data_IF_418441092811
#
_entry.id   IF_418441092811
#
_cell.length_a   1.000
_cell.length_b   1.000
_cell.length_c   1.000
_cell.angle_alpha   90.00
_cell.angle_beta   90.00
_cell.angle_gamma   90.00
#
_symmetry.space_group_name_H-M   'P 1'
#
loop_
_entity.id
_entity.type
_entity.pdbx_description
1 polymer ?
#
# COMPACT_ATOMS: atom_id res chain seq x y z
N UNK A 1 -1.68 -21.54 -2.03
CA UNK A 1 -2.87 -21.47 -1.43
C UNK A 1 -3.23 -23.02 -1.78
N UNK A 2 -3.77 -23.80 -1.41
CA UNK A 2 -4.19 -25.14 -1.38
C UNK A 2 -5.49 -25.51 -0.90
N UNK A 3 -6.46 -25.01 -1.34
CA UNK A 3 -7.99 -25.40 -1.47
C UNK A 3 -8.42 -27.40 -1.24
N UNK A 4 -7.37 -27.33 -0.68
CA UNK A 4 -7.13 -29.25 -0.77
C UNK A 4 -8.56 -29.96 -0.20
N UNK A 5 -9.67 -28.82 0.71
CA UNK A 5 -10.39 -29.60 0.93
C UNK A 5 -11.80 -29.16 0.35
N UNK A 6 -12.24 -30.23 0.18
CA UNK A 6 -14.02 -30.38 -0.64
C UNK A 6 -14.61 -30.16 0.91
N UNK A 7 -15.72 -29.07 0.46
CA UNK A 7 -16.65 -28.59 0.83
C UNK A 7 -17.58 -30.02 1.03
N UNK A 8 -17.91 -29.83 2.27
CA UNK A 8 -19.13 -30.80 2.48
C UNK A 8 -20.03 -30.10 3.56
N UNK A 9 -21.39 -30.23 2.63
CA UNK A 9 -22.48 -29.29 3.78
C UNK A 9 -23.16 -30.37 4.65
N UNK A 10 -24.18 -30.60 5.74
CA UNK A 10 -24.89 -31.33 6.84
C UNK A 10 -25.65 -31.38 6.16
N UNK A 11 -26.38 -32.79 5.86
CA UNK A 11 -27.51 -33.07 4.65
C UNK A 11 -28.52 -33.67 5.79
N UNK A 12 -29.33 -32.67 6.84
CA UNK A 12 -30.37 -33.70 7.76
C UNK A 12 -31.62 -33.66 7.06
N UNK A 13 -32.14 -35.03 7.86
CA UNK A 13 -33.29 -35.96 7.27
C UNK A 13 -33.95 -36.60 8.66
N UNK A 14 -35.21 -36.59 8.56
CA UNK A 14 -36.25 -37.17 9.40
C UNK A 14 -35.84 -38.39 10.05
N UNK A 15 -35.20 -38.26 11.76
CA UNK A 15 -34.96 -39.08 12.33
C UNK A 15 -33.65 -38.82 13.06
N UNK A 16 -32.68 -38.08 12.08
CA UNK A 16 -31.47 -37.84 12.11
C UNK A 16 -31.04 -37.07 13.74
N UNK A 17 -30.30 -37.74 14.77
CA UNK A 17 -29.82 -37.41 15.62
C UNK A 17 -28.51 -36.28 15.87
N UNK A 18 -28.52 -35.31 15.87
CA UNK A 18 -27.70 -33.88 15.92
C UNK A 18 -26.72 -34.49 17.00
N UNK A 19 -25.00 -34.13 16.54
CA UNK A 19 -24.10 -34.00 17.68
C UNK A 19 -23.47 -32.78 17.94
N UNK A 20 -22.98 -32.46 18.60
CA UNK A 20 -22.18 -31.26 18.82
C UNK A 20 -21.36 -31.26 17.66
N UNK A 21 -20.81 -32.22 17.19
CA UNK A 21 -19.85 -32.50 15.99
C UNK A 21 -20.11 -32.41 14.42
N UNK A 22 -21.57 -33.00 14.59
CA UNK A 22 -22.44 -32.38 12.88
C UNK A 22 -22.69 -30.49 13.31
N UNK A 23 -22.78 -29.81 14.05
CA UNK A 23 -23.29 -28.70 14.55
C UNK A 23 -21.61 -27.69 14.06
N UNK A 24 -20.79 -28.26 14.98
CA UNK A 24 -19.14 -27.80 14.46
C UNK A 24 -19.06 -27.91 13.34
N UNK A 25 -19.02 -29.32 12.25
CA UNK A 25 -18.86 -29.17 11.04
C UNK A 25 -19.56 -28.29 10.03
N UNK A 26 -20.65 -28.05 10.56
CA UNK A 26 -21.42 -26.70 9.42
C UNK A 26 -21.87 -25.65 10.10
N UNK A 27 -20.99 -25.42 10.91
CA UNK A 27 -20.08 -23.93 11.40
C UNK A 27 -18.79 -23.68 10.31
N UNK A 28 -18.18 -24.77 10.59
CA UNK A 28 -16.48 -25.16 9.52
C UNK A 28 -17.28 -25.06 7.70
N UNK A 29 -18.56 -25.48 7.64
CA UNK A 29 -18.65 -25.15 6.15
C UNK A 29 -18.92 -23.94 5.77
N UNK A 30 -19.59 -23.23 7.10
CA UNK A 30 -20.13 -21.86 6.78
C UNK A 30 -18.64 -20.79 6.41
N UNK A 31 -17.52 -21.12 7.51
CA UNK A 31 -16.58 -20.51 7.34
C UNK A 31 -15.73 -20.58 6.38
N UNK A 32 -15.75 -21.88 5.84
CA UNK A 32 -14.59 -21.77 5.06
C UNK A 32 -15.28 -21.36 3.53
N UNK A 33 -16.53 -21.08 3.56
CA UNK A 33 -17.64 -21.15 2.21
C UNK A 33 -17.28 -19.60 2.18
N UNK A 34 -17.25 -18.71 2.80
CA UNK A 34 -17.52 -17.22 3.38
C UNK A 34 -15.57 -17.02 3.44
N UNK A 35 -14.69 -18.02 3.60
CA UNK A 35 -13.42 -17.63 3.44
C UNK A 35 -13.03 -17.94 1.90
N UNK A 36 -13.76 -18.65 1.01
CA UNK A 36 -13.24 -18.60 -0.19
C UNK A 36 -14.24 -17.31 -0.99
N UNK A 37 -14.80 -17.47 -0.56
CA UNK A 37 -15.69 -15.83 -0.70
C UNK A 37 -14.94 -14.57 -0.96
N UNK A 38 -14.16 -14.64 0.28
CA UNK A 38 -13.46 -13.66 0.39
C UNK A 38 -12.39 -13.35 -0.06
N UNK A 39 -11.56 -14.58 -0.71
CA UNK A 39 -10.64 -14.50 -1.26
C UNK A 39 -10.29 -14.81 -2.75
N UNK A 40 -11.53 -15.49 -3.10
CA UNK A 40 -11.58 -15.26 -4.58
C UNK A 40 -12.34 -13.94 -5.04
N UNK A 41 -13.17 -13.18 -4.12
CA UNK A 41 -13.86 -11.80 -4.98
C UNK A 41 -12.67 -10.56 -4.27
N UNK A 42 -12.23 -10.87 -3.13
CA UNK A 42 -11.48 -9.58 -2.36
C UNK A 42 -9.65 -9.78 -2.26
N UNK A 43 -9.18 -11.07 -3.06
CA UNK A 43 -8.08 -11.50 -1.98
C UNK A 43 -7.54 -11.28 -0.69
N UNK A 44 -6.65 -11.03 -0.13
CA UNK A 44 -6.24 -10.72 1.04
C UNK A 44 -5.14 -9.44 1.29
N UNK A 45 -5.20 -9.15 2.38
CA UNK A 45 -4.41 -7.96 2.91
C UNK A 45 -5.30 -6.88 3.16
N UNK A 46 -5.30 -5.81 3.90
CA UNK A 46 -5.67 -4.73 3.90
C UNK A 46 -7.30 -4.26 3.29
N UNK A 47 -8.34 -3.89 3.63
CA UNK A 47 -9.20 -3.72 2.70
C UNK A 47 -9.64 -2.23 2.83
N UNK A 48 -9.50 -1.59 4.01
CA UNK A 48 -10.22 -0.81 4.40
C UNK A 48 -9.54 -0.09 6.11
N UNK A 49 -8.95 1.24 6.21
CA UNK A 49 -8.63 1.87 7.18
C UNK A 49 -7.27 1.14 7.89
N UNK A 50 -6.64 0.28 9.25
CA UNK A 50 -5.91 -0.51 9.40
C UNK A 50 -4.02 0.33 9.11
N UNK A 51 -3.96 1.89 9.60
CA UNK A 51 -3.20 2.30 8.99
C UNK A 51 -2.19 2.66 10.57
N UNK A 52 -0.90 2.55 10.41
CA UNK A 52 -0.54 2.31 11.58
C UNK A 52 0.65 3.49 11.34
N UNK A 53 0.35 3.91 12.81
CA UNK A 53 1.61 5.18 12.89
C UNK A 53 1.99 5.41 13.71
N UNK A 54 3.86 5.19 13.99
CA UNK A 54 4.70 5.12 14.54
C UNK A 54 4.97 5.94 15.57
N UNK A 55 4.83 6.06 16.82
CA UNK A 55 5.32 7.42 17.77
C UNK A 55 6.01 6.59 19.00
N UNK A 56 7.11 7.52 19.14
CA UNK A 56 8.53 7.75 19.87
C UNK A 56 7.99 8.37 21.26
N UNK A 57 7.99 8.19 23.00
CA UNK A 57 7.88 8.49 23.86
C UNK A 57 9.20 8.05 25.07
N UNK A 58 10.12 9.18 25.06
CA UNK A 58 10.24 8.46 26.07
C UNK A 58 11.12 7.28 26.33
N UNK A 59 11.81 6.82 25.14
CA UNK A 59 12.28 5.49 24.62
C UNK A 59 12.22 4.21 24.54
N UNK A 60 10.27 4.79 24.55
CA UNK A 60 9.78 3.56 24.41
C UNK A 60 8.74 3.75 22.74
N UNK A 61 8.91 2.96 22.34
CA UNK A 61 7.93 2.61 20.98
C UNK A 61 6.76 2.37 20.88
N UNK A 62 5.50 2.76 20.42
CA UNK A 62 4.43 2.62 20.29
C UNK A 62 3.91 3.04 18.99
N UNK A 63 3.14 1.92 18.44
CA UNK A 63 2.44 1.96 17.19
C UNK A 63 0.46 2.11 17.28
N UNK A 64 0.11 2.50 16.83
CA UNK A 64 -1.07 3.70 16.50
C UNK A 64 -1.86 2.92 15.05
N UNK A 65 -2.45 1.67 16.05
CA UNK A 65 -2.96 1.22 14.62
C UNK A 65 -4.79 1.31 15.05
N UNK A 66 -5.09 1.98 13.43
CA UNK A 66 -6.17 2.51 13.16
C UNK A 66 -7.25 1.67 12.71
N UNK A 67 -8.16 2.19 13.28
CA UNK A 67 -9.60 1.27 13.21
C UNK A 67 -9.64 0.37 11.25
N UNK A 68 -10.13 -0.47 11.51
CA UNK A 68 -10.29 -1.30 10.35
C UNK A 68 -10.34 -2.31 10.22
N UNK A 69 -10.63 -2.90 8.49
CA UNK A 69 -10.85 -4.42 8.18
C UNK A 69 -10.05 -4.76 7.24
N UNK A 70 -9.11 -6.03 7.38
CA UNK A 70 -8.17 -6.79 6.24
C UNK A 70 -8.53 -7.97 6.09
N UNK A 71 -8.00 -8.87 5.26
CA UNK A 71 -8.57 -10.58 4.95
C UNK A 71 -7.04 -11.36 5.27
N UNK A 72 -6.83 -12.28 5.50
CA UNK A 72 -5.93 -13.19 6.00
C UNK A 72 -5.60 -13.78 4.59
N UNK A 73 -4.48 -14.30 4.71
CA UNK A 73 -4.03 -15.54 3.15
C UNK A 73 -4.89 -16.75 3.24
N UNK A 74 -5.14 -16.97 4.77
CA UNK A 74 -6.42 -17.80 4.54
C UNK A 74 -8.10 -17.59 4.65
N UNK A 75 -7.94 -16.20 4.17
CA UNK A 75 -9.54 -16.13 3.69
C UNK A 75 -10.12 -15.45 5.45
N UNK A 76 -9.67 -15.08 5.93
CA UNK A 76 -10.38 -14.44 7.63
C UNK A 76 -10.42 -13.19 7.48
N UNK A 77 -11.82 -12.82 8.02
CA UNK A 77 -11.79 -11.32 8.22
C UNK A 77 -11.22 -10.98 9.66
N UNK A 78 -10.20 -10.17 9.19
CA UNK A 78 -9.95 -9.13 10.82
C UNK A 78 -10.23 -7.49 10.97
N UNK A 79 -11.19 -7.86 11.87
CA UNK A 79 -12.32 -6.36 12.41
C UNK A 79 -11.19 -5.96 13.35
N UNK A 80 -10.73 -4.38 13.10
CA UNK A 80 -10.33 -3.91 14.18
C UNK A 80 -11.16 -3.03 14.40
N UNK A 81 -12.10 -2.51 15.50
CA UNK A 81 -13.24 -1.98 15.77
C UNK A 81 -12.89 -0.51 16.25
N UNK A 82 -11.82 -0.36 17.13
CA UNK A 82 -11.23 0.91 17.54
C UNK A 82 -9.49 0.97 17.79
N UNK A 83 -9.13 2.69 17.43
CA UNK A 83 -8.08 2.26 17.25
C UNK A 83 -7.00 1.85 18.31
N UNK A 84 -6.31 0.70 18.50
CA UNK A 84 -5.62 0.37 19.25
C UNK A 84 -3.79 0.92 19.57
N UNK A 85 -3.55 1.12 20.75
CA UNK A 85 -2.11 1.34 20.89
C UNK A 85 -1.55 0.24 21.03
N UNK A 86 -0.38 -0.69 20.41
CA UNK A 86 0.42 -1.31 20.51
C UNK A 86 2.00 -1.05 21.27
N UNK A 87 2.30 -1.30 21.96
CA UNK A 87 3.59 -1.03 23.01
C UNK A 87 4.95 -2.04 22.21
N UNK A 88 5.63 -1.20 21.30
CA UNK A 88 6.58 -1.97 20.63
C UNK A 88 7.65 -2.05 21.45
N UNK A 89 8.13 -3.24 21.68
CA UNK A 89 9.17 -3.48 22.22
C UNK A 89 10.60 -4.18 21.01
N UNK A 90 11.41 -2.98 21.29
CA UNK A 90 12.32 -3.00 20.50
C UNK A 90 13.13 -4.31 20.62
N UNK A 91 13.29 -5.01 19.00
CA UNK A 91 13.98 -6.67 18.62
C UNK A 91 15.34 -6.12 18.92
N UNK A 92 16.37 -7.31 19.49
CA UNK A 92 17.33 -7.38 19.61
C UNK A 92 18.14 -7.10 18.59
N UNK A 93 18.05 -8.68 17.89
CA UNK A 93 18.71 -8.53 16.25
C UNK A 93 17.98 -7.39 15.39
N UNK A 94 19.10 -6.08 14.48
CA UNK A 94 19.09 -5.70 13.60
C UNK A 94 18.19 -6.33 12.92
N UNK A 95 17.59 -5.58 11.92
CA UNK A 95 16.63 -6.46 10.43
C UNK A 95 15.46 -5.85 9.99
N UNK A 96 14.58 -6.48 9.38
CA UNK A 96 13.30 -5.97 8.82
C UNK A 96 12.29 -6.92 9.82
N UNK A 97 11.12 -5.84 10.04
CA UNK A 97 10.45 -6.83 11.29
C UNK A 97 8.78 -5.93 10.41
N UNK A 98 7.75 -6.88 10.51
CA UNK A 98 6.60 -6.97 9.85
C UNK A 98 5.67 -6.93 11.50
N UNK A 99 4.86 -5.51 11.37
CA UNK A 99 3.68 -5.48 12.50
C UNK A 99 2.62 -6.51 11.76
N UNK A 100 2.26 -7.56 12.17
CA UNK A 100 1.03 -8.52 12.01
C UNK A 100 -0.24 -8.05 12.99
N UNK A 101 -1.27 -8.08 12.11
CA UNK A 101 -2.50 -8.09 12.93
C UNK A 101 -2.96 -9.67 12.62
N UNK A 102 -3.08 -10.58 13.75
CA UNK A 102 -3.78 -11.88 14.20
C UNK A 102 -5.39 -11.62 14.08
N UNK A 103 -5.84 -12.56 13.13
CA UNK A 103 -7.07 -13.45 13.91
C UNK A 103 -6.99 -14.51 15.12
N UNK A 104 -7.90 -14.12 16.00
CA UNK A 104 -7.58 -14.92 17.38
C UNK A 104 -8.96 -15.32 17.19
N UNK A 105 -9.22 -17.01 17.60
CA UNK A 105 -10.40 -17.28 18.33
C UNK A 105 -10.16 -18.08 19.85
N UNK A 106 -10.90 -17.79 20.57
CA UNK A 106 -10.59 -18.27 21.85
C UNK A 106 -11.87 -18.64 23.18
N UNK A 107 -11.83 -19.43 23.94
CA UNK A 107 -13.18 -19.85 24.57
C UNK A 107 -13.73 -18.27 25.49
N UNK A 108 -14.85 -18.23 25.38
CA UNK A 108 -15.27 -17.47 26.02
C UNK A 108 -16.15 -17.54 27.72
N UNK A 109 -15.03 -17.28 28.37
CA UNK A 109 -15.11 -17.79 29.64
C UNK A 109 -16.25 -16.67 30.35
N UNK A 110 -17.13 -15.89 29.93
CA UNK A 110 -18.28 -15.26 30.67
C UNK A 110 -19.51 -16.29 29.89
N UNK A 111 -19.20 -16.86 28.81
CA UNK A 111 -20.39 -17.83 28.29
C UNK A 111 -20.85 -19.30 28.77
N UNK A 112 -19.77 -19.76 30.25
CA UNK A 112 -20.22 -21.08 30.83
C UNK A 112 -21.37 -21.86 30.81
N UNK A 113 -21.38 -22.45 30.75
CA UNK A 113 -22.78 -23.59 30.55
C UNK A 113 -22.61 -24.83 31.02
N UNK A 114 -23.57 -25.35 32.03
CA UNK A 114 -24.00 -26.90 32.63
C UNK A 114 -23.97 -27.79 31.59
N UNK A 115 -23.07 -28.59 31.47
CA UNK A 115 -23.10 -30.26 30.30
C UNK A 115 -23.67 -31.02 31.29
N UNK A 116 -25.33 -31.57 30.55
CA UNK A 116 -26.16 -32.11 30.53
C UNK A 116 -25.88 -33.41 31.86
N UNK A 117 -26.47 -33.16 32.55
CA UNK A 117 -26.29 -34.49 33.61
C UNK A 117 -24.78 -34.62 34.00
N UNK A 118 -24.38 -33.41 34.08
CA UNK A 118 -22.77 -33.22 35.05
C UNK A 118 -23.03 -32.35 35.80
N UNK A 119 -21.91 -31.83 36.80
CA UNK A 119 -21.72 -30.57 37.44
C UNK A 119 -20.39 -29.63 36.49
N UNK A 120 -20.23 -30.34 35.57
CA UNK A 120 -18.96 -29.41 34.69
C UNK A 120 -19.63 -28.36 33.76
N UNK A 121 -19.02 -27.46 34.05
CA UNK A 121 -19.19 -26.18 33.23
C UNK A 121 -18.01 -25.73 32.04
N UNK A 122 -18.90 -25.70 30.62
CA UNK A 122 -17.99 -25.44 29.49
C UNK A 122 -18.20 -24.63 28.90
N UNK A 123 -17.07 -23.47 28.29
CA UNK A 123 -17.43 -22.53 27.50
C UNK A 123 -18.55 -22.49 26.59
N UNK A 124 -19.58 -21.98 26.13
CA UNK A 124 -20.41 -22.36 25.10
C UNK A 124 -20.71 -21.24 23.98
N UNK A 125 -19.42 -20.41 23.77
CA UNK A 125 -19.29 -19.70 23.00
C UNK A 125 -17.68 -19.13 22.59
N UNK A 126 -17.40 -18.78 21.45
CA UNK A 126 -16.09 -18.49 20.97
C UNK A 126 -15.95 -16.95 20.75
N UNK A 127 -14.90 -16.29 21.00
CA UNK A 127 -14.80 -14.95 20.56
C UNK A 127 -14.00 -14.67 19.21
N UNK A 128 -14.36 -14.30 18.76
CA UNK A 128 -12.90 -13.68 17.59
C UNK A 128 -12.26 -12.15 18.12
N UNK A 129 -11.23 -12.02 18.22
CA UNK A 129 -10.66 -10.65 18.57
C UNK A 129 -9.18 -11.21 17.24
N UNK A 130 -8.55 -9.67 17.63
CA UNK A 130 -7.21 -9.62 16.88
C UNK A 130 -6.36 -9.07 17.92
N UNK A 131 -4.64 -9.93 17.27
CA UNK A 131 -3.65 -9.40 18.55
C UNK A 131 -2.51 -9.42 17.46
N UNK A 132 -2.17 -7.99 17.43
CA UNK A 132 -1.20 -7.08 17.00
C UNK A 132 0.60 -8.21 17.88
N UNK A 133 1.24 -8.15 16.66
CA UNK A 133 2.42 -8.99 16.85
C UNK A 133 3.59 -8.67 15.71
N UNK A 134 4.91 -8.01 16.70
CA UNK A 134 6.29 -7.72 15.75
C UNK A 134 6.43 -8.96 15.45
N UNK A 135 6.95 -9.55 13.70
CA UNK A 135 7.61 -10.31 13.49
C UNK A 135 9.29 -10.22 12.52
N UNK A 136 9.72 -11.28 12.34
CA UNK A 136 10.98 -10.59 11.54
C UNK A 136 9.94 -11.00 9.92
N UNK A 137 10.65 -10.16 9.12
CA UNK A 137 9.88 -9.98 7.87
C UNK A 137 10.21 -11.16 7.09
N UNK A 138 10.81 -11.86 7.82
CA UNK A 138 11.05 -13.48 6.62
C UNK A 138 10.06 -14.16 7.00
N UNK A 139 9.50 -14.47 7.88
CA UNK A 139 8.13 -14.82 7.77
C UNK A 139 6.93 -15.34 7.46
N UNK A 140 6.73 -15.67 6.84
CA UNK A 140 4.93 -15.78 6.33
C UNK A 140 4.18 -16.09 6.91
N UNK A 141 2.97 -15.02 7.30
CA UNK A 141 2.09 -15.54 8.07
C UNK A 141 0.84 -15.45 7.51
N UNK A 142 -0.02 -17.11 7.26
CA UNK A 142 -1.12 -16.95 6.59
C UNK A 142 -2.55 -16.43 7.59
N UNK A 143 -2.26 -16.80 8.43
CA UNK A 143 -3.56 -16.28 9.50
C UNK A 143 -3.55 -14.38 10.16
N UNK A 144 -2.84 -13.86 9.72
CA UNK A 144 -2.79 -12.52 9.81
C UNK A 144 -2.62 -11.63 8.50
N UNK A 145 -2.99 -10.64 9.24
CA UNK A 145 -2.84 -9.24 7.71
C UNK A 145 -1.37 -8.53 8.13
N UNK A 146 -0.79 -8.30 7.35
CA UNK A 146 0.53 -7.41 7.44
C UNK A 146 -0.21 -5.52 7.11
N UNK A 147 0.47 -4.97 8.66
CA UNK A 147 0.29 -3.90 8.94
C UNK A 147 1.29 -2.64 8.34
N UNK A 148 1.98 -2.74 8.95
CA UNK A 148 3.77 -2.14 8.74
C UNK A 148 5.23 -2.88 8.01
N UNK A 149 5.73 -2.03 7.52
CA UNK A 149 7.35 -2.49 7.62
C UNK A 149 7.77 -1.95 8.85
N UNK A 150 9.19 -2.46 9.50
CA UNK A 150 9.23 -1.85 9.79
C UNK A 150 11.31 -1.87 10.20
N UNK A 151 11.85 -1.11 10.11
CA UNK A 151 13.36 -1.61 10.50
C UNK A 151 14.07 -1.03 11.49
N UNK A 152 14.99 -2.28 12.32
CA UNK A 152 15.61 -1.92 13.48
C UNK A 152 16.72 -1.89 12.86
N UNK A 153 17.85 -0.69 13.34
CA UNK A 153 19.25 -0.61 13.20
C UNK A 153 19.53 0.50 14.54
N UNK A 154 20.31 -0.26 14.87
CA UNK A 154 21.07 0.15 16.23
C UNK A 154 19.96 0.43 17.35
N UNK A 155 19.22 -0.22 17.44
CA UNK A 155 17.98 0.06 19.23
C UNK A 155 17.05 1.36 18.20
N UNK A 156 17.29 1.38 17.10
CA UNK A 156 15.77 2.49 16.71
C UNK A 156 14.86 1.75 15.94
N UNK A 157 13.77 1.92 16.08
CA UNK A 157 12.62 1.54 15.20
C UNK A 157 12.12 2.82 14.39
N UNK A 158 12.36 2.47 12.91
CA UNK A 158 12.06 3.11 11.76
C UNK A 158 11.00 2.48 11.34
N UNK A 159 9.94 3.30 10.90
CA UNK A 159 8.70 2.53 10.04
C UNK A 159 9.46 2.69 8.06
N UNK A 160 9.13 2.08 7.65
CA UNK A 160 9.93 1.93 5.82
C UNK A 160 7.88 1.63 5.34
N UNK A 161 8.60 2.98 4.57
CA UNK A 161 7.51 3.21 3.45
C UNK A 161 7.22 2.45 2.16
N UNK A 162 7.37 1.33 2.92
CA UNK A 162 7.56 0.12 1.67
C UNK A 162 5.59 -0.12 1.63
N UNK A 163 5.29 -0.58 0.82
CA UNK A 163 3.84 -0.99 0.86
C UNK A 163 2.98 -2.87 1.69
N UNK A 164 2.55 -2.90 2.22
CA UNK A 164 1.86 -4.07 2.33
C UNK A 164 0.39 -4.61 1.75
N UNK A 165 0.46 -6.21 1.86
CA UNK A 165 -0.65 -6.65 0.66
C UNK A 165 -2.10 -5.32 1.14
N UNK A 166 -2.48 -5.40 0.08
CA UNK A 166 -4.23 -4.80 0.30
C UNK A 166 -5.17 -5.89 -0.49
N UNK A 167 -6.68 -6.29 0.13
CA UNK A 167 -7.50 -7.16 -0.74
C UNK A 167 -7.87 -6.07 -1.83
N UNK A 168 -7.43 -7.13 -3.01
CA UNK A 168 -8.35 -6.52 -4.75
C UNK A 168 -8.23 -7.76 -5.38
N UNK A 169 -8.96 -7.36 -6.30
CA UNK A 169 -8.62 -8.28 -7.38
C UNK A 169 -7.39 -8.48 -7.99
N UNK A 170 -6.48 -7.40 -7.78
CA UNK A 170 -5.13 -7.13 -7.93
C UNK A 170 -4.44 -6.50 -6.77
N UNK A 171 -3.54 -7.08 -6.54
CA UNK A 171 -2.27 -6.82 -5.28
C UNK A 171 -2.04 -5.34 -5.67
N UNK A 172 -3.05 -4.74 -4.66
CA UNK A 172 -2.84 -3.39 -4.54
C UNK A 172 -1.69 -2.92 -3.14
N UNK A 173 -1.35 -1.72 -3.26
CA UNK A 173 -0.60 -1.25 -2.22
C UNK A 173 -1.66 0.03 -1.19
N UNK A 174 -1.42 -0.21 -0.37
CA UNK A 174 -2.29 0.89 0.87
C UNK A 174 -1.42 2.38 0.08
N UNK A 175 -2.48 3.01 -0.28
CA UNK A 175 -1.67 4.59 -0.72
C UNK A 175 -0.72 4.74 -1.35
N UNK A 176 -0.10 4.07 -2.06
CA UNK A 176 1.29 3.53 -2.53
C UNK A 176 2.05 5.38 -2.43
N UNK A 177 3.11 5.30 -1.63
CA UNK A 177 4.03 6.10 -1.45
C UNK A 177 4.58 7.05 -2.68
N UNK A 178 4.32 5.90 -3.95
CA UNK A 178 4.41 6.35 -5.38
C UNK A 178 3.37 7.57 -5.67
N UNK A 179 2.02 7.51 -5.61
CA UNK A 179 1.41 8.22 -5.60
C UNK A 179 1.42 9.89 -5.32
N UNK A 180 1.78 10.30 -4.16
CA UNK A 180 2.13 11.53 -4.01
C UNK A 180 3.40 12.10 -4.23
N UNK A 181 4.43 10.84 -5.06
CA UNK A 181 5.71 11.21 -5.92
C UNK A 181 4.91 11.52 -7.15
N UNK A 182 4.19 10.98 -7.73
CA UNK A 182 3.49 11.24 -9.34
C UNK A 182 2.77 12.72 -9.33
N UNK A 183 1.84 13.10 -8.30
CA UNK A 183 1.31 13.84 -8.07
C UNK A 183 2.39 15.34 -8.10
N UNK A 184 3.36 15.16 -7.52
CA UNK A 184 4.14 15.76 -6.90
C UNK A 184 5.17 16.14 -8.44
N UNK A 185 5.57 15.51 -9.11
CA UNK A 185 5.95 15.44 -10.49
C UNK A 185 5.18 16.66 -11.43
N UNK A 186 3.54 16.00 -11.43
CA UNK A 186 2.77 16.55 -12.21
C UNK A 186 2.85 18.45 -11.91
N UNK A 187 2.94 18.57 -10.34
CA UNK A 187 2.43 19.69 -10.18
C UNK A 187 3.52 20.47 -10.38
N UNK A 188 4.92 20.02 -10.11
CA UNK A 188 5.86 21.15 -10.31
C UNK A 188 6.43 21.54 -12.08
N UNK A 189 5.88 19.90 -12.56
CA UNK A 189 5.73 20.49 -14.52
C UNK A 189 5.22 21.63 -15.14
N UNK A 190 3.72 21.30 -14.50
CA UNK A 190 2.94 22.50 -14.73
C UNK A 190 3.52 24.10 -14.30
N UNK A 191 4.04 23.95 -13.22
CA UNK A 191 4.76 25.23 -12.77
C UNK A 191 5.46 25.70 -13.49
N UNK A 192 6.86 24.94 -13.78
CA UNK A 192 7.70 25.36 -14.64
C UNK A 192 7.24 25.72 -15.94
N UNK A 193 6.22 25.06 -16.46
CA UNK A 193 6.01 25.29 -17.99
C UNK A 193 5.34 26.41 -17.95
N UNK A 194 4.25 27.23 -16.96
CA UNK A 194 4.09 28.05 -16.58
C UNK A 194 4.74 29.41 -16.18
N UNK A 195 5.82 29.26 -15.59
CA UNK A 195 7.42 30.20 -15.39
C UNK A 195 8.04 30.52 -16.91
N UNK A 196 8.10 29.17 -17.87
CA UNK A 196 8.46 29.45 -18.76
C UNK A 196 8.20 30.24 -19.59
N UNK A 197 6.77 30.10 -19.77
CA UNK A 197 6.03 31.65 -20.67
C UNK A 197 6.13 32.75 -19.72
N UNK A 198 5.92 33.00 -18.44
CA UNK A 198 6.35 34.44 -18.27
C UNK A 198 7.73 34.97 -18.12
N UNK A 199 8.75 34.08 -18.42
CA UNK A 199 9.90 34.67 -18.70
C UNK A 199 10.18 34.83 -20.44
N UNK A 200 9.11 34.25 -20.73
CA UNK A 200 9.31 34.93 -22.21
C UNK A 200 10.30 33.40 -23.07
N UNK A 201 10.59 32.93 -22.44
CA UNK A 201 11.55 31.60 -22.63
C UNK A 201 10.54 30.46 -23.35
N UNK A 202 9.61 30.63 -23.21
CA UNK A 202 9.24 29.90 -24.60
C UNK A 202 8.07 30.79 -24.70
N UNK A 203 8.06 31.19 -26.56
CA UNK A 203 7.46 32.31 -26.88
C UNK A 203 6.25 31.53 -28.50
N UNK A 204 6.52 29.99 -28.99
CA UNK A 204 5.52 29.76 -29.21
C UNK A 204 4.92 28.44 -28.90
N UNK A 205 3.53 28.06 -28.72
CA UNK A 205 2.77 26.80 -28.53
C UNK A 205 3.26 25.41 -29.59
N UNK A 206 4.60 25.10 -28.53
CA UNK A 206 4.93 23.12 -29.64
C UNK A 206 4.43 22.44 -29.40
N UNK A 207 4.17 21.39 -30.12
CA UNK A 207 3.43 20.35 -30.20
C UNK A 207 3.81 19.65 -28.75
N UNK A 208 5.33 19.39 -29.06
CA UNK A 208 5.71 18.86 -27.40
C UNK A 208 5.47 19.09 -26.47
N UNK A 209 5.03 20.81 -26.24
CA UNK A 209 4.16 21.81 -24.95
C UNK A 209 3.08 20.59 -24.77
N UNK A 210 2.09 20.64 -26.12
CA UNK A 210 0.48 20.44 -25.93
C UNK A 210 0.37 19.11 -25.39
N UNK A 211 1.40 18.53 -26.05
CA UNK A 211 0.91 16.89 -26.01
C UNK A 211 1.62 16.29 -24.46
N UNK A 212 2.87 17.03 -23.52
CA UNK A 212 3.14 16.88 -21.94
C UNK A 212 1.82 17.28 -21.41
N UNK A 213 1.41 18.58 -21.34
CA UNK A 213 0.26 19.58 -20.99
C UNK A 213 -0.76 18.06 -20.93
N UNK A 214 -0.90 17.71 -21.88
CA UNK A 214 -2.10 16.89 -21.64
C UNK A 214 -2.00 15.36 -21.14
N UNK A 215 -0.45 15.14 -21.52
CA UNK A 215 0.06 14.15 -20.61
C UNK A 215 -0.66 14.30 -19.15
N UNK A 216 0.26 15.42 -18.55
CA UNK A 216 0.48 16.04 -17.30
C UNK A 216 -1.92 15.71 -16.69
N UNK A 217 -2.43 16.40 -17.58
CA UNK A 217 -3.74 16.74 -16.95
C UNK A 217 -4.28 15.05 -17.37
N UNK A 218 -4.37 14.07 -17.78
CA UNK A 218 -4.72 12.96 -18.40
C UNK A 218 -3.95 12.01 -16.98
N UNK A 219 -2.87 12.27 -16.42
CA UNK A 219 -2.36 11.55 -14.93
C UNK A 219 -3.39 12.45 -14.30
N UNK A 220 -3.15 13.28 -13.84
CA UNK A 220 -4.15 14.02 -13.01
C UNK A 220 -5.32 13.13 -12.46
N UNK A 221 -6.13 12.92 -13.69
CA UNK A 221 -7.42 12.69 -13.51
C UNK A 221 -7.40 10.73 -13.19
N UNK A 222 -6.61 10.20 -13.50
CA UNK A 222 -6.09 8.70 -13.23
C UNK A 222 -5.92 8.62 -11.69
N UNK A 223 -5.30 9.45 -11.30
CA UNK A 223 -4.74 9.87 -10.10
C UNK A 223 -6.07 10.31 -8.69
N UNK A 224 -6.66 10.29 -9.19
CA UNK A 224 -8.24 11.15 -8.44
C UNK A 224 -8.99 9.94 -8.09
N UNK A 225 -8.87 8.78 -8.61
CA UNK A 225 -9.56 7.84 -8.07
C UNK A 225 -8.65 6.77 -7.11
N UNK A 226 -9.71 6.75 -6.31
CA UNK A 226 -9.14 5.59 -5.05
C UNK A 226 -8.95 4.60 -5.75
N UNK A 227 -7.69 3.92 -4.90
CA UNK A 227 -7.31 2.83 -5.29
C UNK A 227 -6.16 2.29 -6.79
N UNK A 228 -5.77 3.30 -7.12
CA UNK A 228 -4.58 2.77 -8.08
C UNK A 228 -3.84 2.11 -8.17
N UNK A 229 -3.40 1.14 -9.00
CA UNK A 229 -2.68 -0.07 -8.54
C UNK A 229 -1.04 0.63 -9.08
N UNK A 230 -0.07 0.11 -8.20
CA UNK A 230 1.24 0.36 -8.02
C UNK A 230 1.63 0.46 -9.71
N UNK A 231 1.62 -0.49 -10.67
CA UNK A 231 1.91 -1.01 -11.96
C UNK A 231 1.26 0.14 -12.52
N UNK A 232 -0.26 0.72 -12.30
CA UNK A 232 -0.53 1.61 -13.04
C UNK A 232 0.00 3.18 -12.84
N UNK A 233 0.36 3.27 -11.59
CA UNK A 233 1.64 4.76 -11.19
C UNK A 233 2.67 4.73 -11.86
N UNK A 234 3.24 3.58 -11.89
CA UNK A 234 4.98 2.82 -12.71
C UNK A 234 4.41 3.69 -14.08
N UNK A 235 3.36 2.84 -14.81
CA UNK A 235 3.33 3.12 -16.57
C UNK A 235 2.85 4.57 -16.83
N UNK A 236 2.04 5.32 -15.87
CA UNK A 236 2.02 6.74 -15.67
C UNK A 236 3.18 7.73 -15.58
N UNK A 237 3.83 7.00 -14.70
CA UNK A 237 5.29 7.89 -14.22
C UNK A 237 6.23 7.35 -16.03
N UNK A 238 6.38 6.67 -16.34
CA UNK A 238 7.30 6.19 -17.30
C UNK A 238 6.58 7.05 -18.70
N UNK A 239 5.03 6.92 -19.02
CA UNK A 239 4.66 7.76 -19.65
C UNK A 239 4.81 9.65 -19.77
N UNK A 240 4.91 9.77 -18.53
CA UNK A 240 4.98 11.02 -18.19
C UNK A 240 6.55 11.43 -18.25
N UNK A 241 7.68 10.42 -18.00
CA UNK A 241 9.00 10.84 -17.98
C UNK A 241 9.24 10.94 -19.68
N UNK A 242 8.59 10.08 -20.79
CA UNK A 242 8.45 10.51 -22.34
C UNK A 242 8.17 11.64 -23.26
N UNK A 243 6.87 11.70 -22.16
CA UNK A 243 6.67 13.28 -22.95
C UNK A 243 7.01 14.60 -22.10
N UNK A 244 7.53 14.29 -20.88
CA UNK A 244 9.04 15.02 -20.33
C UNK A 244 10.10 15.37 -21.13
N UNK A 245 10.60 14.17 -21.66
CA UNK A 245 11.71 13.98 -22.68
C UNK A 245 11.15 14.52 -23.90
N UNK A 246 10.59 14.91 -24.74
CA UNK A 246 9.92 15.11 -25.78
C UNK A 246 9.42 17.08 -25.42
N UNK A 247 9.20 17.29 -24.88
CA UNK A 247 9.46 18.53 -24.63
C UNK A 247 10.67 19.56 -23.76
N UNK A 248 11.51 18.72 -22.68
CA UNK A 248 12.91 19.24 -22.87
C UNK A 248 13.76 19.52 -23.77
N UNK A 249 13.92 18.46 -24.32
CA UNK A 249 15.15 18.19 -25.10
C UNK A 249 14.91 18.95 -26.13
N UNK A 250 13.83 19.53 -27.03
CA UNK A 250 14.25 20.50 -28.27
C UNK A 250 14.15 21.80 -27.16
N UNK A 251 14.02 22.16 -25.69
CA UNK A 251 14.65 23.63 -25.47
C UNK A 251 15.69 24.19 -25.40
N UNK A 252 15.93 25.57 -25.97
CA UNK A 252 17.17 26.18 -25.96
C UNK A 252 18.30 25.95 -24.18
N UNK A 253 19.11 25.61 -24.20
CA UNK A 253 19.78 25.91 -22.92
C UNK A 253 19.28 27.55 -22.29
N UNK A 254 18.68 27.59 -21.98
CA UNK A 254 18.17 28.75 -20.84
C UNK A 254 18.98 28.88 -19.89
N UNK A 255 19.15 27.75 -19.42
CA UNK A 255 19.63 28.01 -17.96
C UNK A 255 20.69 26.93 -17.72
N UNK A 256 21.97 27.19 -17.45
CA UNK A 256 22.36 25.37 -17.13
C UNK A 256 21.84 24.18 -16.73
N UNK A 257 20.79 24.76 -15.43
CA UNK A 257 20.11 23.84 -14.99
C UNK A 257 19.21 22.90 -15.77
N UNK A 258 18.60 23.52 -17.23
CA UNK A 258 17.08 22.78 -17.51
C UNK A 258 18.35 21.72 -18.53
N UNK A 259 19.74 22.58 -19.01
CA UNK A 259 20.61 21.57 -19.76
C UNK A 259 20.81 20.12 -18.79
N UNK A 260 21.13 20.47 -17.54
CA UNK A 260 21.70 19.12 -16.79
C UNK A 260 20.59 18.43 -16.39
N UNK A 261 18.93 19.09 -16.40
CA UNK A 261 17.82 18.34 -16.31
C UNK A 261 17.53 17.45 -17.34
N UNK A 262 17.66 18.21 -18.78
CA UNK A 262 17.20 17.76 -20.00
C UNK A 262 17.76 16.42 -19.96
N UNK A 263 19.29 16.10 -20.07
CA UNK A 263 20.02 14.96 -19.61
C UNK A 263 19.90 13.90 -18.39
N UNK A 264 19.57 14.19 -17.23
CA UNK A 264 18.74 13.67 -16.51
C UNK A 264 17.91 12.82 -17.12
N UNK A 265 16.62 13.65 -17.30
CA UNK A 265 14.99 13.02 -18.17
C UNK A 265 15.44 12.12 -19.24
N UNK A 266 16.31 11.73 -20.10
CA UNK A 266 16.94 11.19 -21.19
C UNK A 266 17.59 10.05 -20.49
N UNK A 267 18.21 10.12 -19.92
CA UNK A 267 18.84 9.03 -18.50
C UNK A 267 17.76 8.31 -18.33
N UNK A 268 16.63 8.51 -17.21
CA UNK A 268 16.04 8.32 -16.98
C UNK A 268 14.76 7.48 -18.26
N UNK A 269 14.31 8.24 -19.24
CA UNK A 269 13.78 7.25 -20.15
C UNK A 269 14.44 6.77 -20.61
N UNK A 270 15.77 6.54 -20.90
CA UNK A 270 16.29 5.79 -21.77
C UNK A 270 16.03 3.91 -21.03
N UNK A 271 15.83 4.48 -19.23
CA UNK A 271 15.93 2.99 -18.72
C UNK A 271 14.30 2.86 -18.17
N UNK A 272 13.24 2.94 -19.07
CA UNK A 272 12.04 2.46 -18.76
C UNK A 272 11.83 1.29 -18.93
N UNK A 273 11.11 0.33 -17.96
CA UNK A 273 10.83 -0.81 -17.99
C UNK A 273 9.88 -1.56 -18.79
N UNK A 274 10.21 -2.31 -19.57
CA UNK A 274 8.94 -2.93 -20.38
C UNK A 274 7.96 -3.24 -19.97
N UNK A 275 6.17 -3.09 -20.29
CA UNK A 275 5.23 -3.73 -20.23
C UNK A 275 5.20 -5.36 -19.51
N UNK A 276 5.85 -5.64 -19.58
CA UNK A 276 6.36 -7.47 -19.36
C UNK A 276 6.97 -7.51 -17.79
N UNK A 277 7.93 -6.57 -17.95
CA UNK A 277 8.87 -6.60 -16.59
C UNK A 277 8.31 -6.26 -15.42
N UNK A 278 8.78 -7.24 -14.12
CA UNK A 278 7.83 -7.46 -12.65
C UNK A 278 8.23 -6.00 -12.16
N UNK A 279 7.16 -6.20 -11.13
CA UNK A 279 6.94 -5.07 -10.49
C UNK A 279 8.66 -4.26 -9.53
N UNK A 280 9.78 -5.14 -9.27
CA UNK A 280 10.95 -4.81 -8.64
C UNK A 280 11.78 -4.43 -9.56
N UNK A 281 11.73 -4.71 -10.79
CA UNK A 281 12.43 -3.77 -11.49
C UNK A 281 11.77 -2.55 -11.72
N UNK A 282 10.87 -2.21 -11.99
CA UNK A 282 9.64 -0.77 -12.22
C UNK A 282 9.94 -0.10 -10.95
N UNK A 283 9.86 -0.70 -9.81
CA UNK A 283 10.43 0.39 -8.07
C UNK A 283 11.57 0.40 -8.34
N UNK A 284 12.37 -0.31 -8.70
CA UNK A 284 14.41 0.36 -8.97
C UNK A 284 14.35 1.37 -9.99
N UNK A 285 13.65 1.54 -10.67
CA UNK A 285 13.26 2.31 -12.17
C UNK A 285 12.66 4.07 -11.14
N UNK A 286 11.71 3.55 -10.54
CA UNK A 286 10.91 4.37 -10.21
C UNK A 286 11.54 5.22 -9.00
N UNK A 287 11.95 4.51 -8.06
CA UNK A 287 13.62 5.23 -7.65
C UNK A 287 14.71 6.47 -8.03
N UNK A 288 14.63 6.17 -9.67
CA UNK A 288 15.05 7.43 -10.29
C UNK A 288 14.33 8.26 -11.02
N UNK A 289 13.07 7.81 -10.93
CA UNK A 289 12.09 8.96 -11.12
C UNK A 289 12.07 9.83 -10.22
N UNK A 290 11.95 9.79 -8.94
CA UNK A 290 11.56 10.18 -7.39
C UNK A 290 12.82 11.41 -7.35
N UNK A 291 13.97 11.09 -7.86
CA UNK A 291 15.58 11.60 -7.88
C UNK A 291 15.16 12.85 -8.90
N UNK A 292 14.41 12.94 -9.68
CA UNK A 292 14.25 14.01 -10.94
C UNK A 292 13.22 14.74 -10.12
N UNK A 293 12.55 14.66 -9.16
CA UNK A 293 12.13 15.85 -8.06
C UNK A 293 12.64 17.42 -7.83
N UNK A 294 14.13 16.60 -7.17
CA UNK A 294 14.77 17.38 -6.71
C UNK A 294 15.11 18.69 -7.60
N UNK A 295 15.99 18.26 -8.69
CA UNK A 295 16.45 19.04 -10.11
C UNK A 295 14.85 20.33 -10.05
N UNK A 296 13.81 19.77 -10.55
CA UNK A 296 12.65 20.19 -11.04
C UNK A 296 12.26 21.10 -10.05
N UNK A 297 12.30 21.46 -8.66
CA UNK A 297 12.17 22.32 -7.45
C UNK A 297 13.07 23.12 -7.60
N UNK A 298 14.53 22.94 -8.07
CA UNK A 298 15.39 23.98 -8.60
C UNK A 298 15.10 24.47 -9.62
N UNK A 299 14.83 24.18 -10.64
CA UNK A 299 14.36 25.00 -11.63
C UNK A 299 13.46 25.69 -11.48
N UNK A 300 12.32 25.35 -10.68
CA UNK A 300 11.25 25.88 -10.51
C UNK A 300 11.38 27.41 -9.56
N UNK A 301 12.39 27.27 -8.75
CA UNK A 301 12.94 28.02 -7.79
C UNK A 301 13.79 29.13 -8.50
N UNK A 302 14.31 28.83 -9.59
CA UNK A 302 15.35 30.02 -10.24
C UNK A 302 14.30 30.44 -11.40
N UNK A 303 13.53 29.89 -12.04
CA UNK A 303 12.33 30.82 -12.40
C UNK A 303 11.45 31.63 -11.81
N UNK A 304 11.22 31.40 -10.93
CA UNK A 304 10.14 31.92 -9.98
C UNK A 304 11.26 33.48 -9.52
N UNK A 305 12.74 33.29 -9.26
CA UNK A 305 13.30 34.34 -9.15
C UNK A 305 13.82 34.91 -9.81
N UNK A 306 13.78 34.69 -11.19
CA UNK A 306 13.71 35.62 -12.49
C UNK A 306 12.88 36.07 -12.85
N UNK A 307 11.44 35.62 -12.55
CA UNK A 307 10.08 36.53 -12.64
C UNK A 307 10.20 37.34 -11.42
N UNK A 308 10.49 37.33 -10.41
CA UNK A 308 10.71 38.24 -9.76
C UNK A 308 11.04 39.21 -9.64
N UNK A 309 12.56 39.31 -10.16
CA UNK A 309 13.67 39.81 -10.69
C UNK A 309 13.23 41.28 -11.70
N UNK A 310 12.14 40.54 -12.61
CA UNK A 310 11.31 41.13 -13.98
C UNK A 310 10.23 42.23 -13.12
N UNK A 311 9.57 42.09 -12.30
CA UNK A 311 8.07 42.90 -11.35
C UNK A 311 9.10 43.97 -11.08
#
# INVERSE_FOLDING_TARGET
MSFEHTLRRLNPFEGLCLTAQDLADDQLYHRRSLQRHALFMHGFGIVQGLQVELEQRKKKYTAVVKSGYGITRLGQGIHLRQDVVVPLEVPRQDGEYILWLFHVERPDADAQRPVFDTADLREARILEEVSPRLLPAGEEQPDAVALTRLNVRLGRLVQVQLPVPRAGRQIRAAESYLKPRVVEFIRLSRKIITNLFRTATLKEQSVGLVAFMGALISAEFMLIEEGTSDRVLYRTAGTLISYAHDFFNPLPATTERIGQFTEFVRRVNAEIPGAEQGDDTWLRWFLQFERLLQPLQRINEELERTIEAMR
#
